data_IF_567662298769
#
_entry.id   IF_567662298769
#
_cell.length_a   1.000
_cell.length_b   1.000
_cell.length_c   1.000
_cell.angle_alpha   90.00
_cell.angle_beta   90.00
_cell.angle_gamma   90.00
#
_symmetry.space_group_name_H-M   'P 1'
#
loop_
_entity.id
_entity.type
_entity.pdbx_description
1 polymer ?
#
# COMPACT_ATOMS: atom_id res chain seq x y z
N UNK A 1 31.60 -28.74 -36.16
CA UNK A 1 30.39 -28.77 -36.42
C UNK A 1 29.75 -28.41 -34.74
N UNK A 2 29.75 -27.06 -33.93
CA UNK A 2 28.85 -26.39 -34.39
C UNK A 2 27.37 -26.84 -34.51
N UNK A 3 26.50 -25.82 -33.12
CA UNK A 3 25.19 -25.32 -33.12
C UNK A 3 24.35 -26.47 -32.99
N UNK A 4 23.40 -26.76 -31.98
CA UNK A 4 22.40 -25.21 -31.12
C UNK A 4 21.97 -25.46 -29.98
N UNK A 5 22.14 -24.72 -29.35
CA UNK A 5 21.38 -24.44 -27.96
C UNK A 5 20.17 -23.34 -28.43
N UNK A 6 19.10 -24.30 -28.32
CA UNK A 6 17.92 -23.43 -28.65
C UNK A 6 17.51 -22.57 -26.92
N UNK A 7 18.13 -21.41 -26.92
CA UNK A 7 17.48 -20.24 -25.79
C UNK A 7 16.72 -19.56 -26.80
N UNK A 8 15.22 -19.98 -26.59
CA UNK A 8 14.02 -19.54 -26.24
C UNK A 8 13.98 -17.69 -25.58
N UNK A 9 14.92 -16.91 -26.51
CA UNK A 9 14.31 -15.54 -25.92
C UNK A 9 13.12 -14.96 -25.90
N UNK A 10 11.65 -15.28 -24.74
CA UNK A 10 10.67 -14.18 -24.87
C UNK A 10 11.18 -13.00 -24.74
N UNK A 11 10.95 -12.69 -25.77
CA UNK A 11 11.01 -11.02 -25.65
C UNK A 11 9.62 -10.67 -25.54
N UNK A 12 10.00 -10.60 -23.66
CA UNK A 12 8.99 -9.74 -23.53
C UNK A 12 8.60 -8.33 -23.52
N UNK A 13 7.34 -8.20 -24.74
CA UNK A 13 7.46 -7.00 -25.44
C UNK A 13 6.82 -5.85 -23.92
N UNK A 14 7.75 -5.01 -24.01
CA UNK A 14 7.14 -4.04 -23.52
C UNK A 14 5.72 -3.34 -23.59
N UNK A 15 5.20 -3.75 -22.94
CA UNK A 15 3.57 -3.03 -23.21
C UNK A 15 3.87 -0.94 -23.51
N UNK A 16 3.59 -0.38 -24.72
CA UNK A 16 3.84 0.90 -25.02
C UNK A 16 3.32 2.14 -23.56
N UNK A 17 4.09 2.73 -23.90
CA UNK A 17 4.05 3.74 -23.00
C UNK A 17 2.91 4.48 -22.65
N UNK A 18 2.43 3.98 -21.54
CA UNK A 18 0.83 4.90 -20.88
C UNK A 18 1.31 6.48 -20.75
N UNK A 19 0.04 7.24 -21.23
CA UNK A 19 0.34 9.10 -21.33
C UNK A 19 1.23 9.24 -19.92
N UNK A 20 1.26 8.52 -18.83
CA UNK A 20 1.63 8.82 -17.80
C UNK A 20 2.88 8.70 -17.05
N UNK A 21 3.76 7.41 -18.22
CA UNK A 21 5.05 7.32 -17.91
C UNK A 21 6.08 8.53 -18.34
N UNK A 22 6.11 8.99 -19.45
CA UNK A 22 6.44 10.00 -19.84
C UNK A 22 7.02 11.29 -18.76
N UNK A 23 5.71 11.54 -18.48
CA UNK A 23 5.78 12.38 -17.29
C UNK A 23 6.37 12.18 -15.81
N UNK A 24 5.70 11.07 -15.96
CA UNK A 24 6.73 10.81 -14.01
C UNK A 24 8.08 10.41 -14.66
N UNK A 25 8.66 10.64 -15.96
CA UNK A 25 10.12 10.55 -16.15
C UNK A 25 10.85 11.72 -16.00
N UNK A 26 9.97 12.98 -16.65
CA UNK A 26 10.34 14.08 -16.87
C UNK A 26 10.24 14.89 -15.52
N UNK A 27 9.39 14.85 -14.47
CA UNK A 27 9.65 14.90 -13.36
C UNK A 27 10.52 14.35 -11.86
N UNK A 28 10.46 12.70 -12.52
CA UNK A 28 12.41 12.79 -11.94
C UNK A 28 12.06 12.78 -9.99
N UNK A 29 12.82 12.86 -9.49
CA UNK A 29 12.70 13.19 -7.96
C UNK A 29 11.90 13.97 -7.31
N UNK A 30 11.46 14.93 -8.49
CA UNK A 30 10.16 15.62 -7.76
C UNK A 30 8.70 15.13 -7.28
N UNK A 31 9.02 13.53 -7.80
CA UNK A 31 7.44 12.74 -7.45
C UNK A 31 8.29 11.94 -6.44
N UNK A 32 8.93 11.76 -5.75
CA UNK A 32 9.50 11.11 -4.42
C UNK A 32 9.15 12.43 -3.09
N UNK A 33 8.22 12.10 -2.92
CA UNK A 33 8.16 13.22 -1.85
C UNK A 33 8.09 12.33 -0.44
N UNK A 34 8.10 11.32 -0.51
CA UNK A 34 8.54 10.03 0.57
C UNK A 34 9.90 10.03 0.93
N UNK A 35 10.80 10.39 0.16
CA UNK A 35 12.38 9.85 0.24
C UNK A 35 13.12 11.02 1.26
N UNK A 36 12.69 12.48 0.70
CA UNK A 36 12.96 13.45 1.74
C UNK A 36 12.74 13.67 3.56
N UNK A 37 11.93 12.73 3.21
CA UNK A 37 11.06 12.61 4.69
C UNK A 37 11.90 10.99 5.60
N UNK A 38 12.80 10.23 4.81
CA UNK A 38 13.21 9.15 5.66
C UNK A 38 14.69 9.74 5.32
N UNK A 39 15.19 10.73 4.88
CA UNK A 39 16.56 10.80 5.11
C UNK A 39 17.24 11.68 6.43
N UNK A 40 18.19 10.76 6.91
CA UNK A 40 19.00 10.92 8.14
C UNK A 40 19.03 12.80 8.34
N UNK A 41 19.31 13.53 7.51
CA UNK A 41 19.93 14.91 7.23
C UNK A 41 18.08 15.70 7.82
N UNK A 42 17.29 15.12 7.72
CA UNK A 42 16.10 15.89 7.25
C UNK A 42 15.10 14.96 8.50
N UNK A 43 15.67 14.13 9.30
CA UNK A 43 15.02 12.89 10.11
C UNK A 43 14.75 14.39 11.61
N UNK A 44 13.47 14.51 12.32
CA UNK A 44 13.25 15.09 13.11
C UNK A 44 13.25 16.65 13.28
N UNK A 45 13.16 17.10 11.11
CA UNK A 45 13.14 18.40 11.11
C UNK A 45 11.76 18.73 9.86
N UNK A 46 10.82 17.33 9.90
CA UNK A 46 9.71 17.15 9.39
C UNK A 46 8.85 16.59 10.08
N UNK A 47 7.64 16.77 10.34
CA UNK A 47 6.91 16.43 11.22
C UNK A 47 5.95 16.05 10.96
N UNK A 48 5.61 14.46 10.56
CA UNK A 48 4.75 13.73 9.57
C UNK A 48 3.50 13.97 10.79
N UNK A 49 2.56 14.08 10.22
CA UNK A 49 1.03 14.03 11.04
C UNK A 49 0.81 12.77 11.17
N UNK A 50 -0.54 12.25 11.90
CA UNK A 50 -1.71 11.71 11.89
C UNK A 50 -2.05 11.45 10.37
N UNK A 51 -2.09 10.60 9.26
CA UNK A 51 -3.10 10.59 8.05
C UNK A 51 -2.38 11.63 7.61
N UNK A 52 -1.54 12.01 7.69
CA UNK A 52 -0.72 13.34 6.57
C UNK A 52 0.14 12.48 5.35
N UNK A 53 0.49 11.05 5.69
CA UNK A 53 1.02 10.11 4.93
C UNK A 53 0.72 8.93 4.62
N UNK A 54 0.12 8.06 3.55
CA UNK A 54 -0.05 7.02 3.15
C UNK A 54 0.74 6.44 2.21
N UNK A 55 1.19 5.24 2.79
CA UNK A 55 1.71 4.28 1.64
C UNK A 55 1.10 3.02 1.38
N UNK A 56 1.13 2.30 -0.28
CA UNK A 56 0.26 1.41 -0.27
C UNK A 56 1.16 0.39 -1.48
N UNK A 57 0.74 -0.69 -0.93
CA UNK A 57 1.07 -1.91 -2.38
C UNK A 57 0.34 -3.10 -2.34
N UNK A 58 0.68 -4.03 -3.45
CA UNK A 58 -0.31 -5.13 -3.18
C UNK A 58 0.28 -6.07 -2.65
N UNK A 59 -0.35 -6.88 -2.12
CA UNK A 59 0.46 -8.54 -1.72
C UNK A 59 -0.51 -9.58 -1.85
N UNK A 60 0.34 -10.86 -2.65
CA UNK A 60 -0.51 -11.75 -2.44
C UNK A 60 -0.88 -12.52 -1.16
N UNK A 61 -1.99 -12.90 -1.10
CA UNK A 61 -2.33 -13.67 0.32
C UNK A 61 -2.64 -15.00 -0.58
N UNK A 62 -1.77 -16.41 0.00
CA UNK A 62 -2.25 -17.87 -0.55
C UNK A 62 -3.18 -18.56 0.33
N UNK A 63 -4.41 -18.87 0.11
CA UNK A 63 -5.29 -19.93 1.04
C UNK A 63 -5.72 -21.14 0.57
N UNK A 64 -6.11 -22.16 1.19
CA UNK A 64 -6.45 -23.48 0.60
C UNK A 64 -5.47 -24.09 0.43
N UNK A 65 -4.29 -24.29 1.82
CA UNK A 65 -2.73 -24.85 1.64
C UNK A 65 -1.92 -24.42 0.81
N UNK A 66 -2.24 -22.91 0.34
CA UNK A 66 -1.54 -22.46 -0.82
C UNK A 66 -2.14 -22.78 -2.41
N UNK A 67 -2.90 -23.44 -2.74
CA UNK A 67 -3.14 -23.57 -4.13
C UNK A 67 -4.03 -22.41 -4.40
N UNK A 68 -4.92 -21.29 -3.52
CA UNK A 68 -5.73 -20.37 -4.38
C UNK A 68 -4.77 -19.48 -3.56
N UNK A 69 -5.67 -18.24 -4.22
CA UNK A 69 -4.93 -16.75 -3.69
C UNK A 69 -5.82 -15.22 -3.87
N UNK A 70 -5.73 -14.59 -3.30
CA UNK A 70 -5.94 -13.09 -2.97
C UNK A 70 -5.32 -12.65 -3.33
N UNK A 71 -5.60 -11.05 -4.01
CA UNK A 71 -4.54 -9.77 -3.61
C UNK A 71 -4.94 -8.61 -2.98
N UNK A 72 -4.21 -8.73 -1.91
CA UNK A 72 -4.28 -7.32 -0.64
C UNK A 72 -4.08 -5.99 -1.15
N UNK A 73 -4.49 -5.36 -1.14
CA UNK A 73 -4.41 -3.77 -1.60
C UNK A 73 -4.76 -2.82 -0.19
N UNK A 74 -3.56 -2.84 1.07
CA UNK A 74 -4.33 -2.21 2.06
C UNK A 74 -3.41 -0.42 1.41
N UNK A 75 -4.26 0.39 2.49
CA UNK A 75 -3.14 1.97 2.72
C UNK A 75 -3.20 1.87 4.09
N UNK A 76 -1.61 1.89 4.63
CA UNK A 76 -1.34 2.63 6.01
C UNK A 76 -0.41 3.64 5.76
N UNK A 77 -1.12 4.58 7.27
CA UNK A 77 -0.71 5.44 7.75
C UNK A 77 0.86 5.26 7.73
N UNK A 78 1.42 6.52 7.80
CA UNK A 78 3.07 6.41 7.37
C UNK A 78 3.23 6.53 9.53
N UNK A 79 3.06 7.25 10.16
CA UNK A 79 2.84 7.98 11.49
C UNK A 79 2.00 6.84 12.89
N UNK A 80 1.19 6.30 12.13
CA UNK A 80 0.60 5.56 13.37
C UNK A 80 0.11 4.21 12.72
N UNK A 81 0.78 3.59 11.78
CA UNK A 81 0.56 2.33 11.11
C UNK A 81 -1.01 2.10 10.96
N UNK A 82 -1.63 2.86 11.45
CA UNK A 82 -3.28 2.10 10.91
C UNK A 82 -3.10 2.02 9.57
N UNK A 83 -4.09 1.14 9.42
CA UNK A 83 -4.57 0.78 8.07
C UNK A 83 -6.06 1.17 8.04
N UNK A 84 -6.57 1.86 7.75
CA UNK A 84 -7.84 2.71 7.46
C UNK A 84 -8.64 2.10 6.23
N UNK A 85 -8.04 1.39 5.71
CA UNK A 85 -9.02 0.95 4.65
C UNK A 85 -8.24 -0.16 3.67
N UNK A 86 -8.83 -1.14 2.99
CA UNK A 86 -8.38 -1.85 2.17
C UNK A 86 -9.20 -2.66 1.13
N UNK A 87 -9.10 -3.09 0.14
CA UNK A 87 -9.50 -4.20 -0.79
C UNK A 87 -9.05 -5.29 -1.37
N UNK A 88 -9.88 -6.56 -1.58
CA UNK A 88 -9.17 -7.70 -1.96
C UNK A 88 -9.73 -8.20 -3.47
N UNK A 89 -8.65 -8.18 -3.96
CA UNK A 89 -8.97 -8.19 -5.97
C UNK A 89 -8.46 -9.93 -6.34
N UNK A 90 -8.88 -10.39 -7.10
CA UNK A 90 -8.77 -12.10 -7.68
C UNK A 90 -7.37 -11.33 -8.05
N UNK A 91 -7.15 -10.00 -9.09
CA UNK A 91 -5.48 -10.00 -9.58
C UNK A 91 -5.70 -8.11 -8.79
N UNK A 92 -4.02 -7.71 -9.29
CA UNK A 92 -3.87 -6.23 -8.97
C UNK A 92 -4.45 -5.34 -9.93
N UNK A 93 -5.54 -5.27 -9.99
CA UNK A 93 -6.17 -3.99 -10.67
C UNK A 93 -6.61 -2.65 -10.13
N UNK A 94 -6.38 -1.68 -11.14
CA UNK A 94 -6.68 -0.44 -10.53
C UNK A 94 -8.40 0.19 -10.11
N UNK A 95 -9.02 -0.75 -10.22
CA UNK A 95 -10.28 -0.85 -9.46
C UNK A 95 -10.19 -1.20 -8.34
N UNK A 96 -9.50 -2.31 -8.29
CA UNK A 96 -9.08 -2.67 -6.25
C UNK A 96 -8.40 -1.87 -5.57
N UNK A 97 -7.74 -0.84 -6.15
CA UNK A 97 -6.43 0.09 -5.58
C UNK A 97 -7.68 1.04 -5.36
N UNK A 98 -8.15 1.72 -6.58
CA UNK A 98 -9.43 2.68 -6.22
C UNK A 98 -10.12 2.42 -4.91
N UNK A 99 -10.92 1.65 -5.10
CA UNK A 99 -11.83 0.98 -3.69
C UNK A 99 -10.62 1.18 -2.53
N UNK A 100 -9.57 0.23 -2.32
CA UNK A 100 -9.07 0.41 -1.27
C UNK A 100 -8.89 1.93 -0.83
N UNK A 101 -8.40 2.81 -1.61
CA UNK A 101 -8.61 4.31 -1.32
C UNK A 101 -10.03 4.56 -0.58
N UNK A 102 -11.02 4.52 -1.51
CA UNK A 102 -12.47 5.05 -1.05
C UNK A 102 -12.41 4.23 0.50
N UNK A 103 -12.42 3.00 0.96
CA UNK A 103 -12.51 2.82 2.18
C UNK A 103 -11.58 3.36 2.78
N UNK A 104 -10.45 3.95 2.69
CA UNK A 104 -9.60 4.40 3.57
C UNK A 104 -10.14 5.85 3.73
N UNK A 105 -10.56 6.38 2.68
CA UNK A 105 -11.42 7.80 3.28
C UNK A 105 -12.76 8.00 3.85
N UNK A 106 -13.16 6.78 3.99
CA UNK A 106 -14.45 5.95 4.83
C UNK A 106 -13.75 5.84 6.55
N UNK A 107 -12.77 4.98 6.83
CA UNK A 107 -12.15 4.41 7.84
C UNK A 107 -11.44 5.99 8.20
N UNK A 108 -10.68 6.97 7.63
CA UNK A 108 -10.06 7.90 8.22
C UNK A 108 -11.08 8.74 8.71
N UNK A 109 -12.46 8.87 7.76
CA UNK A 109 -13.35 10.04 8.05
C UNK A 109 -14.16 9.66 9.74
N UNK A 110 -14.28 8.04 9.98
CA UNK A 110 -14.75 7.39 11.48
C UNK A 110 -14.10 7.80 12.49
N UNK A 111 -12.99 8.19 12.23
CA UNK A 111 -11.77 8.71 12.96
C UNK A 111 -11.61 10.17 13.27
N UNK A 112 -13.17 11.17 12.54
CA UNK A 112 -12.41 12.54 12.61
C UNK A 112 -11.52 13.26 11.70
N UNK A 113 -10.90 12.42 10.59
CA UNK A 113 -9.70 12.56 9.32
C UNK A 113 -10.25 12.98 8.18
N UNK A 114 -9.78 13.54 7.70
CA UNK A 114 -10.26 13.23 6.15
C UNK A 114 -9.11 13.31 4.76
N UNK A 115 -8.55 12.92 3.90
CA UNK A 115 -7.21 12.67 3.18
C UNK A 115 -6.91 13.39 2.57
N UNK A 116 -7.97 15.11 2.31
CA UNK A 116 -7.77 16.22 1.36
C UNK A 116 -6.29 16.22 1.77
N UNK A 117 -5.36 16.70 0.92
CA UNK A 117 -3.99 16.78 0.66
C UNK A 117 -2.86 16.50 1.57
N UNK A 118 -3.30 15.09 1.92
CA UNK A 118 -2.62 14.14 2.31
C UNK A 118 -1.99 13.49 1.05
N UNK A 119 -0.76 12.67 1.31
CA UNK A 119 0.29 12.58 0.27
C UNK A 119 -0.16 10.35 0.38
N UNK A 120 -0.17 10.36 -0.71
CA UNK A 120 -0.02 8.71 -1.56
C UNK A 120 1.14 8.45 -1.87
N UNK A 121 1.48 7.49 -0.75
CA UNK A 121 3.33 6.96 -1.69
C UNK A 121 3.26 5.38 -2.15
N UNK A 122 3.85 5.13 -3.44
CA UNK A 122 3.32 4.06 -4.44
C UNK A 122 4.46 3.49 -5.09
N UNK A 123 4.19 2.10 -5.67
CA UNK A 123 5.56 1.91 -6.79
C UNK A 123 4.92 2.44 -8.39
N UNK A 124 5.28 1.79 -9.04
CA UNK A 124 5.21 2.36 -10.48
C UNK A 124 4.13 1.12 -11.25
N UNK A 125 3.78 0.44 -10.62
CA UNK A 125 3.00 -0.86 -10.55
C UNK A 125 1.55 -0.12 -11.58
N UNK A 126 0.96 -1.20 -12.80
CA UNK A 126 0.32 -0.75 -13.47
C UNK A 126 -1.05 -0.06 -12.87
N UNK A 127 -1.25 -0.84 -11.51
CA UNK A 127 -2.24 -0.12 -10.95
C UNK A 127 -2.64 0.79 -10.55
N UNK A 128 -1.20 1.64 -10.13
CA UNK A 128 -1.07 2.74 -9.83
C UNK A 128 -0.78 3.98 -10.67
N UNK A 129 -0.56 3.44 -11.99
CA UNK A 129 -0.37 4.21 -13.06
C UNK A 129 -1.31 4.48 -14.13
N UNK A 130 -2.51 4.01 -13.72
CA UNK A 130 -3.84 4.25 -14.76
C UNK A 130 -4.59 5.63 -14.51
N UNK A 131 -5.09 6.01 -15.63
CA UNK A 131 -6.06 7.24 -15.27
C UNK A 131 -6.94 6.49 -14.53
N UNK A 132 -7.98 5.97 -14.15
CA UNK A 132 -8.96 5.75 -12.95
C UNK A 132 -8.22 5.62 -11.47
N UNK A 133 -6.96 5.51 -11.27
CA UNK A 133 -6.39 5.60 -10.22
C UNK A 133 -5.82 7.08 -9.87
N UNK A 134 -5.63 7.27 -10.67
CA UNK A 134 -5.45 8.80 -10.63
C UNK A 134 -6.28 10.00 -10.81
N UNK A 135 -7.27 9.66 -11.37
CA UNK A 135 -8.50 10.48 -11.08
C UNK A 135 -8.91 10.25 -9.99
N UNK A 136 -8.97 9.35 -8.78
CA UNK A 136 -9.41 8.90 -7.82
C UNK A 136 -7.90 9.45 -6.43
N UNK A 137 -6.88 9.83 -6.56
CA UNK A 137 -6.18 10.41 -6.04
C UNK A 137 -6.33 11.90 -6.24
N UNK A 138 -5.99 12.56 -6.87
CA UNK A 138 -5.97 14.05 -7.57
C UNK A 138 -7.06 14.62 -7.19
N UNK A 139 -8.23 14.10 -7.92
CA UNK A 139 -9.92 14.92 -7.89
C UNK A 139 -10.74 14.85 -7.29
N UNK A 140 -10.63 13.33 -7.08
CA UNK A 140 -12.01 12.92 -5.78
C UNK A 140 -11.37 12.99 -4.04
N UNK A 141 -10.48 12.65 -4.16
CA UNK A 141 -10.07 12.69 -2.89
C UNK A 141 -9.15 14.05 -2.25
N UNK A 142 -8.26 14.87 -3.83
CA UNK A 142 -7.97 16.22 -3.36
C UNK A 142 -6.29 15.65 -2.64
N UNK A 143 -5.47 14.68 -3.61
CA UNK A 143 -4.63 13.88 -2.30
C UNK A 143 -3.02 14.25 -3.42
N UNK A 144 -1.83 14.04 -2.50
CA UNK A 144 -0.58 14.28 -3.42
C UNK A 144 -0.17 12.65 -3.76
N UNK A 145 0.37 12.78 -4.90
CA UNK A 145 1.08 11.92 -5.72
C UNK A 145 2.03 11.62 -4.62
N UNK A 146 2.63 10.35 -4.73
CA UNK A 146 3.90 10.70 -4.37
C UNK A 146 4.76 8.94 -5.06
N UNK A 147 5.81 8.81 -5.77
CA UNK A 147 6.33 7.25 -6.04
C UNK A 147 7.27 6.86 -5.91
N UNK A 148 7.51 5.62 -5.53
CA UNK A 148 9.07 5.21 -5.41
C UNK A 148 9.82 4.79 -6.67
N UNK A 149 10.53 5.33 -7.21
CA UNK A 149 11.27 5.93 -8.01
C UNK A 149 12.50 4.82 -8.27
N UNK A 150 12.53 3.67 -7.61
CA UNK A 150 13.49 2.59 -6.89
C UNK A 150 13.11 1.44 -6.67
N UNK A 151 11.94 1.36 -7.25
CA UNK A 151 11.06 0.24 -6.92
C UNK A 151 10.78 -0.13 -4.80
N UNK A 152 10.77 -1.22 -4.50
CA UNK A 152 10.28 -2.04 -3.40
C UNK A 152 11.78 -0.95 -2.25
N UNK A 153 12.63 -0.85 -2.34
CA UNK A 153 13.54 0.11 -1.86
C UNK A 153 12.65 1.52 -1.08
N UNK A 154 12.44 2.06 -2.08
CA UNK A 154 11.56 3.38 -1.58
C UNK A 154 10.82 3.54 -0.92
N UNK A 155 9.88 2.27 -0.84
CA UNK A 155 8.70 2.09 0.00
C UNK A 155 8.83 1.03 1.15
N UNK A 156 9.69 0.66 2.02
CA UNK A 156 9.63 0.13 3.21
C UNK A 156 8.59 -0.19 4.10
N UNK A 157 8.12 0.88 4.12
CA UNK A 157 6.99 0.78 4.95
C UNK A 157 5.64 -0.17 4.67
N UNK A 158 5.79 -0.57 2.93
CA UNK A 158 4.86 -1.74 2.98
C UNK A 158 5.62 -2.55 2.61
N UNK A 159 6.59 -3.70 2.47
CA UNK A 159 7.74 -4.10 2.59
C UNK A 159 7.26 -4.72 4.00
N UNK A 160 7.83 -3.48 5.05
CA UNK A 160 7.34 -4.36 6.29
C UNK A 160 6.22 -4.94 7.05
N UNK A 161 5.31 -3.93 6.17
CA UNK A 161 3.46 -4.25 6.37
C UNK A 161 3.65 -5.99 5.69
N UNK A 162 3.74 -6.30 4.74
CA UNK A 162 3.49 -7.17 4.27
C UNK A 162 4.14 -8.18 3.59
N UNK A 163 5.69 -8.21 4.57
CA UNK A 163 6.08 -9.40 5.29
C UNK A 163 5.52 -10.02 6.08
N UNK A 164 5.62 -8.68 7.63
CA UNK A 164 5.04 -9.57 8.53
C UNK A 164 3.71 -9.67 8.75
N UNK A 165 2.65 -9.22 7.76
CA UNK A 165 0.90 -9.45 7.79
C UNK A 165 1.00 -10.88 6.82
N UNK A 166 1.37 -11.34 6.08
CA UNK A 166 1.49 -12.76 5.52
C UNK A 166 2.13 -13.48 6.25
N UNK A 167 3.13 -13.17 7.34
CA UNK A 167 3.63 -14.22 8.40
C UNK A 167 3.09 -14.59 9.93
N UNK A 168 2.72 -13.53 9.71
CA UNK A 168 1.95 -13.40 11.34
C UNK A 168 0.39 -14.39 11.25
N UNK A 169 0.26 -14.59 10.02
CA UNK A 169 -1.27 -14.91 9.70
C UNK A 169 -1.67 -16.21 8.41
N UNK A 170 -0.15 -16.97 8.05
CA UNK A 170 -0.19 -18.15 7.10
C UNK A 170 -1.21 -19.03 7.08
N UNK A 171 -0.82 -19.50 9.10
CA UNK A 171 -1.88 -20.52 9.09
C UNK A 171 -3.26 -20.38 9.10
N UNK A 172 -3.99 -19.53 9.43
CA UNK A 172 -4.92 -18.80 9.50
C UNK A 172 -5.52 -18.88 7.82
N UNK A 173 -4.54 -18.31 6.97
CA UNK A 173 -5.02 -17.99 5.70
C UNK A 173 -4.58 -19.60 4.66
N UNK A 174 -3.83 -20.61 5.46
CA UNK A 174 -4.03 -22.45 4.73
C UNK A 174 -5.63 -22.80 5.00
N UNK A 175 -5.58 -22.62 6.05
CA UNK A 175 -7.38 -23.12 6.44
C UNK A 175 -8.32 -22.51 5.79
N UNK A 176 -8.71 -21.27 5.18
CA UNK A 176 -9.48 -20.81 4.61
C UNK A 176 -9.61 -21.54 3.04
N UNK A 177 -10.46 -22.19 2.70
CA UNK A 177 -11.32 -23.20 1.48
C UNK A 177 -11.86 -22.30 0.63
N UNK A 178 -12.27 -21.17 0.58
CA UNK A 178 -13.02 -20.55 -0.05
C UNK A 178 -12.99 -18.70 0.06
N UNK A 179 -13.26 -17.97 -1.14
CA UNK A 179 -12.98 -16.93 -1.34
C UNK A 179 -13.39 -15.54 -0.12
N UNK A 180 -14.65 -16.28 0.35
CA UNK A 180 -15.23 -15.89 1.38
C UNK A 180 -14.76 -15.94 2.62
N UNK A 181 -14.06 -16.79 3.33
CA UNK A 181 -13.61 -17.08 4.52
C UNK A 181 -12.42 -16.27 4.07
N UNK A 182 -11.13 -16.39 3.47
CA UNK A 182 -10.15 -15.72 3.51
C UNK A 182 -9.96 -14.17 3.73
N UNK A 183 -11.47 -13.86 3.17
CA UNK A 183 -11.76 -12.13 3.05
C UNK A 183 -12.20 -11.90 4.92
N UNK A 184 -12.57 -12.90 5.35
CA UNK A 184 -13.56 -12.32 6.75
C UNK A 184 -12.55 -13.13 7.73
N UNK A 185 -11.10 -13.61 7.61
CA UNK A 185 -9.95 -13.72 8.17
C UNK A 185 -9.00 -12.45 7.84
N UNK A 186 -8.99 -12.11 6.28
CA UNK A 186 -8.13 -10.33 6.18
C UNK A 186 -9.06 -9.42 7.21
N UNK A 187 -9.95 -9.40 6.68
CA UNK A 187 -10.97 -8.19 7.52
C UNK A 187 -10.74 -8.39 9.08
N UNK A 188 -10.85 -9.71 10.00
CA UNK A 188 -10.10 -10.33 11.21
C UNK A 188 -8.87 -9.35 11.89
N UNK A 189 -8.04 -9.55 10.61
CA UNK A 189 -6.65 -9.41 11.16
C UNK A 189 -6.18 -8.07 10.89
N UNK A 190 -6.67 -7.27 9.61
CA UNK A 190 -6.58 -6.15 10.34
C UNK A 190 -7.07 -5.22 11.20
N UNK A 191 -8.64 -5.79 11.31
CA UNK A 191 -9.25 -5.13 12.49
C UNK A 191 -7.71 -5.49 13.97
N UNK A 192 -7.37 -6.66 14.64
CA UNK A 192 -6.34 -7.25 15.33
C UNK A 192 -5.23 -6.25 14.91
N UNK A 193 -4.90 -6.22 13.83
CA UNK A 193 -3.59 -5.21 13.70
C UNK A 193 -3.48 -3.41 14.04
N UNK A 194 -4.82 -3.17 13.49
CA UNK A 194 -5.37 -1.41 14.09
C UNK A 194 -5.44 -1.78 15.80
N UNK A 195 -6.28 -2.37 16.36
CA UNK A 195 -6.72 -2.19 17.59
C UNK A 195 -5.82 -3.03 18.52
N UNK A 196 -5.05 -4.11 18.18
CA UNK A 196 -4.42 -5.10 19.33
C UNK A 196 -3.17 -4.88 19.18
N UNK A 197 -2.51 -5.32 17.64
CA UNK A 197 -1.36 -5.74 17.52
C UNK A 197 0.13 -4.26 17.85
N UNK A 198 1.13 -5.04 19.15
CA UNK A 198 1.47 -3.62 19.19
C UNK A 198 2.68 -3.55 17.85
N UNK A 199 3.06 -2.21 18.19
CA UNK A 199 4.73 -2.10 16.87
C UNK A 199 5.28 -1.25 17.77
N UNK A 200 6.90 -1.36 17.90
CA UNK A 200 7.99 -1.09 18.30
C UNK A 200 8.75 0.14 17.74
N UNK A 201 7.82 0.59 16.85
CA UNK A 201 8.07 1.68 15.84
C UNK A 201 7.27 2.96 16.66
N UNK A 202 6.32 2.77 16.95
CA UNK A 202 5.49 3.63 17.46
C UNK A 202 4.98 3.95 19.01
N UNK A 203 6.40 3.08 20.02
CA UNK A 203 6.43 2.99 21.28
C UNK A 203 5.33 1.68 21.73
N UNK A 204 5.38 0.61 21.49
CA UNK A 204 4.99 -0.68 21.58
C UNK A 204 3.40 -0.42 21.97
N UNK A 205 2.72 0.11 21.28
CA UNK A 205 1.26 0.14 21.63
C UNK A 205 0.58 -0.39 20.10
N UNK A 206 -0.69 -0.17 20.14
CA UNK A 206 -1.50 -0.62 19.10
C UNK A 206 -1.98 1.12 18.06
N UNK A 207 -1.80 0.49 16.84
CA UNK A 207 -2.14 1.75 16.06
C UNK A 207 -3.39 2.47 16.29
N UNK A 208 -4.25 2.17 16.52
CA UNK A 208 -5.45 2.91 17.50
C UNK A 208 -4.99 3.75 18.82
N UNK A 209 -4.16 2.46 20.13
CA UNK A 209 -4.23 3.58 20.65
C UNK A 209 -2.98 4.99 21.00
N UNK A 210 -2.22 4.61 19.86
CA UNK A 210 -1.25 5.71 18.92
C UNK A 210 -2.13 6.99 18.74
N UNK A 211 -3.02 6.68 17.85
CA UNK A 211 -4.39 7.93 17.27
C UNK A 211 -4.62 8.30 18.33
N UNK A 212 -5.10 7.59 19.59
CA UNK A 212 -6.42 8.00 20.70
C UNK A 212 -5.24 9.00 21.66
N UNK A 213 -3.76 8.56 21.78
CA UNK A 213 -3.20 9.25 22.53
C UNK A 213 -2.41 10.90 21.71
N UNK A 214 -2.13 10.77 20.64
CA UNK A 214 -1.70 11.60 19.79
C UNK A 214 -2.75 12.22 18.56
N UNK A 215 -3.95 11.96 18.60
CA UNK A 215 -4.20 12.43 17.13
C UNK A 215 -5.14 13.90 17.90
N UNK A 216 -4.59 14.84 17.05
CA UNK A 216 -5.55 16.00 17.30
C UNK A 216 -7.05 15.84 16.49
N UNK A 217 -8.00 15.56 17.92
CA UNK A 217 -9.50 16.04 17.53
C UNK A 217 -9.41 17.04 16.87
N UNK A 218 -9.89 17.12 15.62
CA UNK A 218 -10.15 18.55 14.85
C UNK A 218 -11.82 18.29 14.97
#
# INVERSE_FOLDING_TARGET
MKDQELVTLRAVNRPPEGPIRPILLKLGNKMNLYRPLLDKETEGKVIIGIFTMFTTDFTEILYDQGRKKVQLMPLIDHQSKYCPGFALGSTATSEAAAKALTNAGEGVRHLGYQLEGAIVHHDQGSAYISYEWLCQVLICHNMKLSYALRGAKDNPAMESFNGRFKKENRDLFWECQTREEVTLVVRARIKYYNEKRRHSSIGNVSPLDYIKKYGKRR
#
